data_IF_536662264480
#
_entry.id   IF_536662264480
#
_cell.length_a   1.000
_cell.length_b   1.000
_cell.length_c   1.000
_cell.angle_alpha   90.00
_cell.angle_beta   90.00
_cell.angle_gamma   90.00
#
_symmetry.space_group_name_H-M   'P 1'
#
loop_
_entity.id
_entity.type
_entity.pdbx_description
1 polymer ?
#
# COMPACT_ATOMS: atom_id res chain seq x y z
N UNK A 1 11.60 1.95 11.78
CA UNK A 1 11.25 0.94 13.13
C UNK A 1 10.36 -0.07 12.28
N UNK A 2 9.65 0.37 10.79
CA UNK A 2 8.73 -0.32 10.69
C UNK A 2 9.24 -2.21 10.14
N UNK A 3 10.06 -2.49 10.16
CA UNK A 3 11.17 -3.58 10.00
C UNK A 3 11.53 -4.18 11.22
N UNK A 4 11.05 -4.00 12.29
CA UNK A 4 11.81 -4.17 13.33
C UNK A 4 10.56 -5.15 14.27
N UNK A 5 9.56 -4.94 13.85
CA UNK A 5 8.16 -5.91 14.45
C UNK A 5 8.36 -7.47 14.51
N UNK A 6 8.74 -7.87 13.72
CA UNK A 6 9.19 -9.72 14.02
C UNK A 6 9.75 -9.77 14.84
N UNK A 7 10.87 -9.04 15.06
CA UNK A 7 12.04 -8.98 16.39
C UNK A 7 11.30 -8.70 17.47
N UNK A 8 10.91 -7.62 17.51
CA UNK A 8 10.10 -7.18 19.05
C UNK A 8 9.49 -7.95 19.39
N UNK A 9 8.16 -8.79 18.73
CA UNK A 9 7.31 -9.71 18.68
C UNK A 9 8.43 -10.87 19.35
N UNK A 10 9.50 -11.10 19.08
CA UNK A 10 9.94 -12.23 19.18
C UNK A 10 10.58 -12.28 20.46
N UNK A 11 11.28 -11.56 20.85
CA UNK A 11 11.82 -10.81 22.53
C UNK A 11 10.93 -10.46 23.27
N UNK A 12 9.31 -10.29 23.30
CA UNK A 12 8.83 -9.94 23.84
C UNK A 12 8.39 -11.28 24.28
N UNK A 13 8.00 -12.56 23.45
CA UNK A 13 8.04 -13.86 23.24
C UNK A 13 8.99 -14.84 24.51
N UNK A 14 10.34 -14.50 24.23
CA UNK A 14 11.37 -15.00 25.04
C UNK A 14 11.21 -14.32 26.64
N UNK A 15 10.96 -12.91 27.09
CA UNK A 15 10.61 -12.80 28.03
C UNK A 15 9.26 -13.34 28.86
N UNK A 16 8.73 -14.25 28.30
CA UNK A 16 7.88 -14.67 28.91
C UNK A 16 6.09 -14.15 28.37
N UNK A 17 6.39 -12.90 27.90
CA UNK A 17 4.97 -12.58 27.42
C UNK A 17 4.15 -13.29 25.98
N UNK A 18 2.89 -13.24 26.43
CA UNK A 18 2.38 -14.21 25.36
C UNK A 18 1.60 -12.65 24.40
N UNK A 19 2.01 -12.91 23.65
CA UNK A 19 1.40 -12.20 22.20
C UNK A 19 0.67 -12.14 21.23
N UNK A 20 -0.69 -11.84 21.85
CA UNK A 20 -2.14 -12.23 21.02
C UNK A 20 -2.21 -11.24 19.55
N UNK A 21 -1.50 -9.91 20.15
CA UNK A 21 -2.51 -8.79 19.33
C UNK A 21 -1.13 -7.54 19.46
N UNK A 22 -1.00 -7.15 18.60
CA UNK A 22 -0.27 -5.55 18.32
C UNK A 22 -0.88 -4.39 17.51
N UNK A 23 -0.69 -3.44 18.60
CA UNK A 23 -1.23 -2.43 17.92
C UNK A 23 0.20 -0.85 17.73
N UNK A 24 -0.22 -0.70 16.69
CA UNK A 24 1.27 -0.14 15.47
C UNK A 24 0.63 0.42 14.98
N UNK A 25 1.62 2.19 14.71
CA UNK A 25 1.59 3.47 13.70
C UNK A 25 1.74 2.94 12.37
N UNK A 26 0.99 3.16 11.29
CA UNK A 26 0.90 3.10 9.76
C UNK A 26 2.20 2.50 9.04
N UNK A 27 3.30 2.91 10.24
CA UNK A 27 4.92 2.30 9.21
C UNK A 27 4.61 0.46 9.44
N UNK A 28 3.93 0.15 10.34
CA UNK A 28 4.07 -1.40 10.84
C UNK A 28 3.11 -1.66 10.15
N UNK A 29 2.54 -1.04 9.07
CA UNK A 29 1.44 -1.77 7.63
C UNK A 29 2.31 -2.39 6.79
N UNK A 30 3.62 -3.04 6.56
CA UNK A 30 4.33 -3.20 5.67
C UNK A 30 3.87 -4.51 5.42
N UNK A 31 3.82 -5.00 3.92
CA UNK A 31 3.64 -6.37 3.40
C UNK A 31 4.44 -7.56 4.56
N UNK A 32 5.25 -7.53 4.83
CA UNK A 32 6.12 -8.63 5.75
C UNK A 32 5.75 -8.53 7.25
N UNK A 33 5.24 -7.64 7.44
CA UNK A 33 4.90 -7.44 8.71
C UNK A 33 3.37 -8.14 8.89
N UNK A 34 2.58 -7.52 8.09
CA UNK A 34 1.12 -8.09 7.73
C UNK A 34 1.35 -9.35 7.80
N UNK A 35 2.10 -10.42 6.72
CA UNK A 35 2.31 -11.50 6.62
C UNK A 35 3.17 -12.49 8.02
N UNK A 36 4.08 -11.40 8.95
CA UNK A 36 4.61 -12.39 9.95
C UNK A 36 3.90 -12.45 11.04
N UNK A 37 2.91 -11.25 11.18
CA UNK A 37 1.80 -11.48 12.29
C UNK A 37 0.74 -12.91 11.79
N UNK A 38 0.60 -13.22 10.42
CA UNK A 38 -0.43 -14.11 9.91
C UNK A 38 0.65 -15.29 10.59
N UNK A 39 1.66 -14.94 10.08
CA UNK A 39 2.82 -16.93 10.14
C UNK A 39 2.67 -17.22 11.80
N UNK A 40 2.86 -15.56 12.57
CA UNK A 40 2.75 -15.31 14.17
C UNK A 40 1.78 -15.78 15.07
N UNK A 41 0.70 -15.84 14.55
CA UNK A 41 -0.35 -16.30 14.96
C UNK A 41 -0.64 -15.31 16.09
N UNK A 42 -0.96 -13.74 15.24
CA UNK A 42 -0.99 -12.74 16.26
C UNK A 42 -2.07 -11.14 14.99
N UNK A 43 -2.28 -10.71 16.18
CA UNK A 43 -3.35 -9.21 15.05
C UNK A 43 -2.72 -8.37 15.16
N UNK A 44 -2.63 -8.09 14.07
CA UNK A 44 -1.84 -6.58 13.56
C UNK A 44 -2.67 -5.37 13.36
N UNK A 45 -2.53 -4.67 14.53
CA UNK A 45 -3.58 -3.81 14.28
C UNK A 45 -3.11 -2.21 14.12
N UNK A 46 -2.88 -2.07 12.99
CA UNK A 46 -1.94 -1.42 11.75
C UNK A 46 -2.78 -0.74 10.57
N UNK A 47 -2.86 0.55 10.38
CA UNK A 47 -3.62 0.73 9.41
C UNK A 47 -2.58 0.79 8.67
N UNK A 48 -3.13 0.31 6.96
CA UNK A 48 -2.67 0.72 5.86
C UNK A 48 -2.23 2.16 5.36
N UNK A 49 -1.26 1.99 4.92
CA UNK A 49 -0.92 3.31 4.46
C UNK A 49 -1.59 3.74 3.38
N UNK A 50 -1.57 4.88 2.84
CA UNK A 50 -2.76 5.53 1.53
C UNK A 50 -2.29 4.64 0.25
N UNK A 51 -0.93 5.23 0.47
CA UNK A 51 -0.27 4.33 -0.41
C UNK A 51 -0.33 3.14 -1.41
N UNK A 52 -0.61 2.69 0.17
CA UNK A 52 -0.36 0.52 -0.54
C UNK A 52 -2.34 0.75 -0.33
N UNK A 53 -3.06 1.18 0.10
CA UNK A 53 -4.54 0.80 -0.40
C UNK A 53 -5.35 1.29 -1.69
N UNK A 54 -4.28 2.68 -2.04
CA UNK A 54 -5.01 3.63 -2.89
C UNK A 54 -3.94 3.64 -3.85
N UNK A 55 -3.22 3.65 -4.11
CA UNK A 55 -2.09 3.86 -4.78
C UNK A 55 -1.54 5.15 -4.52
N UNK A 56 -1.05 5.93 -5.78
CA UNK A 56 -0.24 7.49 -5.68
C UNK A 56 -0.72 8.06 -6.32
N UNK A 57 -2.34 8.36 -6.86
CA UNK A 57 -2.98 8.52 -7.84
C UNK A 57 -4.41 8.99 -7.52
N UNK A 58 -4.75 9.96 -8.09
CA UNK A 58 -5.68 11.12 -7.67
C UNK A 58 -6.84 11.61 -9.43
N UNK A 59 -6.58 10.45 -9.98
CA UNK A 59 -6.93 10.48 -11.53
C UNK A 59 -7.44 9.36 -12.03
N UNK A 60 -8.44 9.02 -11.04
CA UNK A 60 -8.96 7.50 -11.27
C UNK A 60 -10.50 7.68 -12.58
N UNK A 61 -10.87 9.12 -12.36
CA UNK A 61 -12.12 9.66 -13.61
C UNK A 61 -11.57 10.10 -14.68
N UNK A 62 -9.81 9.62 -15.43
CA UNK A 62 -9.41 9.76 -17.33
C UNK A 62 -9.04 8.64 -16.95
N UNK A 63 -9.34 7.67 -16.85
CA UNK A 63 -8.68 5.90 -17.26
C UNK A 63 -10.30 4.69 -17.31
N UNK A 64 -10.98 4.25 -17.75
CA UNK A 64 -11.64 3.43 -17.60
C UNK A 64 -10.91 1.90 -17.95
N UNK A 65 -11.79 0.85 -17.22
CA UNK A 65 -10.96 -0.62 -17.26
C UNK A 65 -12.05 -1.10 -18.53
N UNK A 66 -12.11 -1.12 -19.97
CA UNK A 66 -12.60 -2.19 -20.89
C UNK A 66 -12.52 -3.90 -20.24
N UNK A 67 -13.80 -4.48 -20.39
CA UNK A 67 -13.66 -5.82 -19.69
C UNK A 67 -13.74 -6.19 -21.15
N UNK A 68 -13.91 -6.44 -22.05
CA UNK A 68 -14.47 -6.92 -23.45
C UNK A 68 -13.17 -7.04 -24.08
N UNK A 69 -12.25 -5.87 -24.02
CA UNK A 69 -10.74 -5.32 -24.55
C UNK A 69 -9.54 -5.98 -23.51
N UNK A 70 -10.37 -5.83 -22.35
CA UNK A 70 -9.02 -6.20 -21.45
C UNK A 70 -7.82 -5.16 -20.65
N UNK A 71 -8.60 -4.35 -21.49
CA UNK A 71 -7.39 -3.25 -21.79
C UNK A 71 -8.14 -1.71 -21.13
N UNK A 72 -7.40 -0.65 -20.12
CA UNK A 72 -7.89 0.43 -20.54
C UNK A 72 -7.78 1.27 -21.80
N UNK A 73 -9.50 2.16 -21.38
CA UNK A 73 -9.70 3.14 -22.21
C UNK A 73 -9.44 4.31 -21.87
N UNK A 74 -9.07 5.28 -22.49
CA UNK A 74 -8.79 6.73 -21.86
C UNK A 74 -10.45 7.53 -21.78
N UNK A 75 -10.40 9.03 -21.49
CA UNK A 75 -11.53 10.02 -21.89
C UNK A 75 -11.63 9.88 -23.50
N UNK A 76 -10.71 9.95 -23.95
CA UNK A 76 -10.89 10.02 -25.88
C UNK A 76 -11.26 9.01 -26.22
N UNK A 77 -11.49 7.99 -25.38
CA UNK A 77 -11.84 6.57 -26.27
C UNK A 77 -10.61 5.71 -26.64
N UNK A 78 -9.79 6.05 -26.60
CA UNK A 78 -8.19 5.56 -27.12
C UNK A 78 -7.88 4.07 -26.12
N UNK A 79 -7.75 3.50 -27.07
CA UNK A 79 -7.45 1.34 -25.99
C UNK A 79 -5.97 1.78 -25.73
N UNK A 80 -5.26 1.36 -24.70
CA UNK A 80 -4.38 0.77 -24.52
C UNK A 80 -4.00 -0.25 -25.30
N UNK A 81 -2.72 -0.15 -26.10
CA UNK A 81 -2.06 -0.81 -27.14
C UNK A 81 -1.77 -2.12 -26.44
N UNK A 82 -0.77 -2.55 -25.17
CA UNK A 82 -0.25 -3.89 -24.58
C UNK A 82 -0.45 -3.55 -23.08
N UNK A 83 0.03 -4.42 -22.12
CA UNK A 83 0.29 -4.13 -20.86
C UNK A 83 1.17 -5.24 -20.24
N UNK A 84 2.11 -4.88 -19.67
CA UNK A 84 3.51 -5.45 -19.03
C UNK A 84 2.90 -4.97 -17.26
N UNK A 85 3.54 -7.05 -16.89
CA UNK A 85 3.58 -7.13 -15.47
C UNK A 85 5.01 -6.72 -15.25
N UNK A 86 4.95 -5.07 -14.39
CA UNK A 86 6.16 -4.97 -13.94
C UNK A 86 6.41 -5.34 -12.44
N UNK A 87 6.78 -7.18 -12.29
CA UNK A 87 6.90 -7.42 -10.96
C UNK A 87 7.97 -6.95 -9.77
N UNK A 88 9.12 -5.89 -10.06
CA UNK A 88 9.76 -5.15 -9.23
C UNK A 88 10.52 -6.19 -8.11
N UNK A 89 10.64 -7.75 -8.79
CA UNK A 89 11.56 -7.77 -8.23
C UNK A 89 12.79 -8.16 -8.04
N UNK A 90 13.37 -7.56 -8.89
CA UNK A 90 14.96 -7.25 -9.16
C UNK A 90 15.72 -6.03 -8.33
N UNK A 91 14.84 -5.00 -7.60
CA UNK A 91 15.27 -4.07 -6.97
C UNK A 91 14.59 -3.58 -5.52
N UNK A 92 13.58 -3.63 -5.22
CA UNK A 92 13.04 -4.01 -3.89
C UNK A 92 11.70 -4.77 -3.61
N UNK A 93 12.14 -5.77 -2.50
CA UNK A 93 11.34 -7.03 -2.05
C UNK A 93 10.53 -6.15 -1.34
N UNK A 94 9.67 -4.87 -1.08
CA UNK A 94 9.01 -4.66 -0.30
C UNK A 94 7.81 -3.74 -1.46
N UNK A 95 7.68 -3.75 -2.59
CA UNK A 95 6.78 -3.12 -3.51
C UNK A 95 5.73 -4.32 -4.60
N UNK A 96 4.62 -3.94 -4.07
CA UNK A 96 3.84 -4.40 -4.72
C UNK A 96 3.95 -4.74 -6.45
N UNK A 97 3.55 -5.57 -7.19
CA UNK A 97 3.39 -5.85 -8.43
C UNK A 97 2.46 -4.66 -9.04
N UNK A 98 3.22 -4.38 -10.70
CA UNK A 98 2.51 -3.00 -11.04
C UNK A 98 1.94 -3.83 -12.43
N UNK A 99 0.84 -3.53 -13.20
CA UNK A 99 0.60 -3.84 -13.87
C UNK A 99 0.58 -2.38 -14.87
N UNK A 100 1.31 -2.24 -16.18
CA UNK A 100 1.38 -0.70 -16.75
C UNK A 100 1.39 -1.29 -18.77
N UNK A 101 0.17 -0.02 -18.59
CA UNK A 101 -1.28 -0.07 -19.77
C UNK A 101 -0.31 1.22 -20.49
N UNK A 102 0.51 0.44 -21.81
CA UNK A 102 0.93 1.71 -22.84
C UNK A 102 -0.69 1.78 -23.44
N UNK A 103 -0.11 3.47 -24.17
CA UNK A 103 -1.16 4.14 -25.20
C UNK A 103 0.17 4.53 -26.35
N UNK A 104 -0.82 4.48 -27.52
CA UNK A 104 -0.13 4.97 -28.55
C UNK A 104 0.14 6.69 -28.61
N UNK A 105 0.89 6.96 -28.96
CA UNK A 105 1.52 8.01 -28.59
C UNK A 105 1.48 9.12 -30.27
N UNK A 106 1.66 8.29 -30.90
CA UNK A 106 0.89 9.12 -32.08
C UNK A 106 -0.44 9.85 -32.20
N UNK A 107 -1.33 8.60 -31.43
CA UNK A 107 -2.92 9.14 -31.21
C UNK A 107 -2.70 10.11 -30.12
N UNK A 108 -2.31 9.75 -29.13
CA UNK A 108 -1.94 10.92 -27.94
C UNK A 108 -1.30 12.55 -28.59
N UNK A 109 -0.43 12.67 -29.63
CA UNK A 109 -0.06 13.74 -30.11
C UNK A 109 -1.07 15.10 -30.68
N UNK A 110 -1.91 13.83 -31.74
CA UNK A 110 -2.87 14.55 -32.46
C UNK A 110 -4.40 14.33 -31.15
N UNK A 111 -4.39 14.21 -30.10
CA UNK A 111 -5.92 14.10 -29.53
C UNK A 111 -6.43 15.42 -29.36
N UNK A 112 -7.73 15.77 -28.74
CA UNK A 112 -7.76 16.78 -28.79
C UNK A 112 -7.84 17.27 -27.01
N UNK A 113 -8.09 16.26 -26.66
CA UNK A 113 -7.38 16.05 -24.97
C UNK A 113 -5.76 16.16 -24.34
N UNK A 114 -5.01 16.62 -25.73
CA UNK A 114 -3.90 16.24 -25.49
C UNK A 114 -3.14 17.10 -24.38
N UNK A 115 -3.32 18.39 -23.90
CA UNK A 115 -3.46 19.08 -22.91
C UNK A 115 -3.55 18.65 -21.62
N UNK A 116 -2.76 18.84 -20.95
CA UNK A 116 -3.03 18.17 -19.74
C UNK A 116 -2.69 16.57 -19.40
N UNK A 117 -2.68 16.04 -20.42
CA UNK A 117 -2.85 14.91 -20.39
C UNK A 117 -1.72 14.08 -21.29
N UNK A 118 -1.05 14.33 -22.20
CA UNK A 118 -0.20 13.99 -23.01
C UNK A 118 1.35 15.42 -22.51
N UNK A 119 2.19 14.99 -22.12
CA UNK A 119 3.35 15.79 -22.11
C UNK A 119 4.49 15.82 -23.92
N UNK A 120 4.40 16.82 -24.08
CA UNK A 120 4.87 16.98 -25.29
C UNK A 120 6.34 16.69 -24.94
N UNK A 121 6.34 15.79 -26.61
CA UNK A 121 8.59 15.45 -26.59
C UNK A 121 8.43 13.71 -26.06
N UNK A 122 7.41 13.32 -25.46
CA UNK A 122 7.45 12.26 -24.40
C UNK A 122 7.32 10.74 -25.35
N UNK A 123 8.32 9.78 -25.07
CA UNK A 123 8.32 9.02 -26.02
C UNK A 123 7.30 7.50 -25.53
N UNK A 124 6.76 8.10 -24.41
CA UNK A 124 5.35 7.02 -23.36
C UNK A 124 4.70 7.55 -23.03
N UNK A 125 3.62 6.90 -23.41
CA UNK A 125 2.31 6.91 -22.55
C UNK A 125 1.86 5.85 -21.96
N UNK A 126 1.55 5.96 -20.00
CA UNK A 126 1.43 5.01 -19.78
C UNK A 126 0.18 5.28 -18.27
N UNK A 127 -0.21 4.45 -18.21
CA UNK A 127 -1.43 3.98 -17.22
C UNK A 127 -1.00 2.95 -16.30
N UNK A 128 -1.19 3.09 -15.54
CA UNK A 128 -0.71 2.14 -14.18
C UNK A 128 -1.35 1.78 -13.17
N UNK A 129 -1.37 0.36 -12.54
CA UNK A 129 -2.89 -0.24 -11.86
C UNK A 129 -1.30 -1.09 -10.78
N UNK A 130 -1.70 -0.76 -9.81
CA UNK A 130 -0.68 -1.71 -8.21
C UNK A 130 -1.42 -3.14 -8.22
N UNK A 131 -1.17 -3.91 -8.50
CA UNK A 131 -1.58 -5.39 -8.07
C UNK A 131 -1.60 -5.11 -6.59
N UNK A 132 -2.71 -5.32 -5.75
CA UNK A 132 -2.67 -5.57 -4.03
C UNK A 132 -2.03 -6.88 -4.18
N UNK A 133 -1.57 -6.49 -2.91
CA UNK A 133 -0.80 -8.41 -2.22
C UNK A 133 -2.58 -9.06 -1.79
N UNK A 134 -2.55 -10.40 -1.63
CA UNK A 134 -3.21 -10.77 -0.61
C UNK A 134 -3.26 -10.38 0.77
N UNK A 135 -2.24 -10.63 1.40
CA UNK A 135 -2.06 -9.92 2.83
C UNK A 135 -2.64 -8.64 2.77
N UNK A 136 -2.38 -7.45 1.92
CA UNK A 136 -2.39 -6.29 1.99
C UNK A 136 -4.08 -6.31 1.69
N UNK A 137 -5.24 -7.33 0.89
CA UNK A 137 -6.45 -7.11 0.43
C UNK A 137 -6.73 -7.73 2.17
N UNK A 138 -6.71 -8.31 2.45
CA UNK A 138 -6.83 -9.02 4.18
C UNK A 138 -7.08 -8.08 4.96
N UNK A 139 -5.80 -7.39 5.24
CA UNK A 139 -5.59 -6.27 5.63
C UNK A 139 -7.01 -5.21 5.42
N UNK A 140 -7.18 -4.73 4.45
CA UNK A 140 -7.97 -3.79 4.19
C UNK A 140 -9.34 -3.83 4.70
N UNK A 141 -10.01 -5.50 4.27
CA UNK A 141 -10.91 -6.02 4.85
C UNK A 141 -11.15 -6.24 6.45
N UNK A 142 -10.03 -6.25 7.13
CA UNK A 142 -9.82 -6.21 8.48
C UNK A 142 -9.85 -4.98 9.16
N UNK A 143 -9.94 -4.27 8.57
CA UNK A 143 -9.51 -2.50 9.04
C UNK A 143 -10.96 -2.26 9.19
N UNK A 144 -11.82 -2.23 8.29
CA UNK A 144 -13.32 -2.40 7.88
C UNK A 144 -14.08 -2.62 8.99
N UNK A 145 -13.64 -3.74 9.73
CA UNK A 145 -14.17 -4.63 11.15
C UNK A 145 -14.34 -3.76 12.19
N UNK A 146 -15.39 -3.83 13.14
CA UNK A 146 -15.79 -3.01 14.51
C UNK A 146 -14.36 -3.42 15.34
N UNK A 147 -13.99 -4.32 15.74
CA UNK A 147 -12.64 -5.29 16.28
C UNK A 147 -11.62 -4.36 15.58
N UNK A 148 -10.90 -4.14 14.72
CA UNK A 148 -10.15 -3.33 14.02
C UNK A 148 -10.11 -1.68 14.85
N UNK A 149 -11.27 -1.51 14.44
CA UNK A 149 -11.69 -0.23 14.70
C UNK A 149 -12.04 0.59 16.30
N UNK A 150 -12.23 -0.65 17.05
CA UNK A 150 -12.45 -0.55 18.46
C UNK A 150 -10.97 -0.09 19.44
N UNK A 151 -10.40 -1.61 18.84
CA UNK A 151 -9.16 -1.87 19.38
C UNK A 151 -7.67 0.21 18.77
N UNK A 152 -8.02 -0.19 17.58
CA UNK A 152 -7.58 1.11 17.19
C UNK A 152 -7.81 2.53 18.07
N UNK A 153 -8.93 2.67 18.61
CA UNK A 153 -8.99 3.78 19.79
C UNK A 153 -8.61 3.66 20.85
N UNK A 154 -7.75 2.28 21.22
CA UNK A 154 -6.85 2.12 21.96
C UNK A 154 -5.45 2.25 21.95
N UNK A 155 -5.10 3.33 20.91
CA UNK A 155 -4.10 3.74 20.54
C UNK A 155 -3.30 4.90 21.46
N UNK A 156 -4.34 5.94 21.70
CA UNK A 156 -4.03 6.92 22.36
C UNK A 156 -2.89 5.94 23.87
N UNK A 157 -3.51 5.37 24.49
CA UNK A 157 -2.62 4.71 25.52
C UNK A 157 -1.26 4.40 25.50
N UNK A 158 -0.90 3.94 24.18
CA UNK A 158 0.53 3.91 23.55
C UNK A 158 0.92 5.11 23.45
N UNK A 159 0.68 6.08 22.70
CA UNK A 159 1.61 7.78 22.81
C UNK A 159 1.33 8.07 24.06
N UNK A 160 0.63 7.74 24.78
CA UNK A 160 1.21 8.68 26.50
C UNK A 160 2.25 7.78 27.01
N UNK A 161 2.09 6.37 27.10
CA UNK A 161 3.17 5.61 27.71
C UNK A 161 4.47 5.73 27.19
N UNK A 162 4.84 6.31 25.56
CA UNK A 162 5.46 6.09 25.14
C UNK A 162 6.42 8.11 25.50
N UNK A 163 5.46 8.82 25.81
CA UNK A 163 5.51 9.73 26.18
C UNK A 163 6.21 10.14 27.23
N UNK A 164 5.59 9.26 28.66
CA UNK A 164 5.83 9.34 29.76
C UNK A 164 7.47 8.43 29.82
N UNK A 165 8.00 7.84 28.93
CA UNK A 165 9.24 6.93 28.96
C UNK A 165 10.21 8.13 28.51
N UNK A 166 9.98 8.71 27.17
CA UNK A 166 10.55 9.41 27.05
C UNK A 166 11.06 10.94 28.13
N UNK A 167 10.04 11.58 29.04
CA UNK A 167 10.12 12.64 29.25
C UNK A 167 10.69 12.49 31.26
N UNK A 168 10.15 10.96 31.56
CA UNK A 168 10.33 10.71 32.97
C UNK A 168 11.86 9.72 33.31
N UNK A 169 11.74 9.10 32.31
CA UNK A 169 13.15 7.78 32.25
C UNK A 169 14.37 8.13 31.56
N UNK A 170 14.33 9.26 31.00
CA UNK A 170 15.54 9.74 29.90
C UNK A 170 15.82 8.68 28.81
N UNK A 171 14.93 7.93 28.28
CA UNK A 171 15.17 7.29 26.79
C UNK A 171 14.87 8.30 25.69
N UNK A 172 15.52 9.43 26.15
CA UNK A 172 15.41 10.56 24.56
C UNK A 172 16.57 10.07 23.48
N UNK A 173 15.90 8.97 22.36
CA UNK A 173 16.61 8.50 21.05
C UNK A 173 16.22 9.60 20.01
#
# INVERSE_FOLDING_TARGET
DGKELPELVRKSREAGMEVEMVIGDTAYSEQKNIEAAQDGGYELISRLNSIITQGNRTKEDEFEFNKDAGMYQCKAGHLAVHKYLDRREKEKKNKNPRMIYFFDIEKCKCCPYKDGCYKEGSKKKTYSETLKSNAHSKQAEFQETEHFKEKMKERYKIEAKNSELKHRHGYDT
#
